data_IF_308406676379
#
_entry.id   IF_308406676379
#
_cell.length_a   1.000
_cell.length_b   1.000
_cell.length_c   1.000
_cell.angle_alpha   90.00
_cell.angle_beta   90.00
_cell.angle_gamma   90.00
#
_symmetry.space_group_name_H-M   'P 1'
#
loop_
_entity.id
_entity.type
_entity.pdbx_description
1 polymer ?
#
# COMPACT_ATOMS: atom_id res chain seq x y z
N UNK A 1 19.88 6.41 -20.56
CA UNK A 1 19.01 5.27 -20.96
C UNK A 1 19.00 3.71 -20.12
N UNK A 2 20.21 3.42 -20.36
CA UNK A 2 20.84 2.67 -19.65
C UNK A 2 20.30 1.82 -18.48
N UNK A 3 20.57 2.93 -17.27
CA UNK A 3 19.97 3.15 -16.04
C UNK A 3 18.66 2.68 -16.01
N UNK A 4 17.68 3.16 -16.47
CA UNK A 4 16.15 3.24 -16.76
C UNK A 4 15.81 1.55 -17.33
N UNK A 5 16.77 1.26 -18.31
CA UNK A 5 16.61 -0.72 -18.80
C UNK A 5 17.03 -1.37 -17.34
N UNK A 6 17.99 -1.20 -16.66
CA UNK A 6 18.58 -1.92 -15.18
C UNK A 6 16.98 -1.78 -14.69
N UNK A 7 17.22 -0.91 -13.92
CA UNK A 7 15.57 -0.13 -12.85
C UNK A 7 14.64 -1.23 -13.05
N UNK A 8 14.21 -1.15 -14.68
CA UNK A 8 12.98 -1.86 -14.81
C UNK A 8 13.44 -3.29 -14.16
N UNK A 9 14.29 -4.02 -15.00
CA UNK A 9 14.83 -5.38 -14.43
C UNK A 9 14.76 -5.93 -13.41
N UNK A 10 15.20 -4.96 -12.52
CA UNK A 10 15.03 -5.22 -11.30
C UNK A 10 14.30 -4.91 -10.27
N UNK A 11 13.26 -3.90 -10.63
CA UNK A 11 11.97 -4.25 -10.27
C UNK A 11 11.49 -5.35 -10.52
N UNK A 12 11.32 -5.96 -11.95
CA UNK A 12 10.89 -6.89 -11.88
C UNK A 12 11.26 -7.76 -10.95
N UNK A 13 12.21 -8.53 -11.16
CA UNK A 13 12.80 -9.54 -10.27
C UNK A 13 12.55 -9.46 -9.15
N UNK A 14 12.51 -8.05 -8.45
CA UNK A 14 12.21 -7.96 -6.90
C UNK A 14 10.74 -8.00 -6.67
N UNK A 15 9.82 -7.65 -7.68
CA UNK A 15 8.70 -7.83 -7.41
C UNK A 15 8.00 -9.66 -7.55
N UNK A 16 8.47 -10.04 -8.23
CA UNK A 16 8.20 -11.30 -8.21
C UNK A 16 8.74 -12.31 -7.19
N UNK A 17 9.80 -11.78 -6.65
CA UNK A 17 10.50 -12.50 -5.34
C UNK A 17 9.19 -12.16 -4.36
N UNK A 18 9.52 -10.37 -3.64
CA UNK A 18 8.49 -10.38 -3.19
C UNK A 18 7.02 -10.76 -3.08
N UNK A 19 6.27 -10.94 -4.09
CA UNK A 19 4.83 -11.68 -4.59
C UNK A 19 4.75 -12.58 -4.42
N UNK A 20 5.89 -13.84 -4.79
CA UNK A 20 6.31 -15.34 -4.66
C UNK A 20 6.10 -15.94 -3.23
N UNK A 21 6.84 -14.79 -2.40
CA UNK A 21 7.05 -15.22 -0.62
C UNK A 21 5.82 -14.61 -0.14
N UNK A 22 4.87 -14.06 -0.53
CA UNK A 22 3.81 -12.98 0.55
C UNK A 22 4.34 -12.23 1.17
N UNK A 23 5.44 -11.62 1.04
CA UNK A 23 6.07 -10.53 1.94
C UNK A 23 4.88 -9.34 1.85
N UNK A 24 4.06 -8.85 1.46
CA UNK A 24 3.37 -7.47 1.28
C UNK A 24 2.19 -8.33 2.28
N UNK A 25 1.62 -7.10 2.70
CA UNK A 25 0.61 -6.82 3.73
C UNK A 25 -0.58 -6.61 2.73
N UNK A 26 -1.49 -7.41 2.82
CA UNK A 26 -2.87 -6.83 2.37
C UNK A 26 -3.66 -5.92 2.22
N UNK A 27 -3.39 -4.54 3.50
CA UNK A 27 -3.54 -3.74 3.38
C UNK A 27 -2.24 -2.62 3.17
N UNK A 28 -1.19 -3.66 2.48
CA UNK A 28 -0.45 -2.13 1.46
C UNK A 28 -1.72 -1.76 0.48
N UNK A 29 -2.01 -0.59 -0.35
CA UNK A 29 -2.46 -0.48 -1.52
C UNK A 29 -1.68 0.42 -2.56
N UNK A 30 -0.43 0.91 -1.37
CA UNK A 30 0.16 2.04 -2.52
C UNK A 30 1.13 1.04 -3.28
N UNK A 31 1.82 1.64 -4.68
CA UNK A 31 3.08 0.79 -5.67
C UNK A 31 2.56 -0.78 -5.51
N UNK A 32 1.73 -1.57 -5.59
CA UNK A 32 1.19 -2.82 -5.73
C UNK A 32 0.12 -2.94 -6.80
N UNK A 33 0.94 -4.05 -7.64
CA UNK A 33 0.00 -4.26 -9.12
C UNK A 33 -1.42 -4.78 -8.59
N UNK A 34 -2.63 -4.69 -9.08
CA UNK A 34 -3.96 -4.69 -9.21
C UNK A 34 -4.71 -3.89 -7.80
N UNK A 35 -3.68 -2.94 -7.24
CA UNK A 35 -4.82 -1.99 -6.32
C UNK A 35 -4.46 -1.05 -6.08
N UNK A 36 -5.50 -0.12 -5.75
CA UNK A 36 -5.49 1.31 -6.22
C UNK A 36 -6.10 2.32 -4.87
N UNK A 37 -6.04 3.28 -4.90
CA UNK A 37 -6.46 4.40 -3.82
C UNK A 37 -8.07 4.09 -3.68
N UNK A 38 -9.02 3.48 -4.47
CA UNK A 38 -9.85 3.07 -4.06
C UNK A 38 -10.63 2.39 -3.33
N UNK A 39 -9.61 1.23 -3.54
CA UNK A 39 -9.34 -0.05 -2.28
C UNK A 39 -9.00 0.65 -0.94
N UNK A 40 -7.93 1.13 -0.93
CA UNK A 40 -7.62 1.73 0.55
C UNK A 40 -8.92 2.75 1.05
N UNK A 41 -9.38 3.40 -0.01
CA UNK A 41 -10.73 4.28 0.39
C UNK A 41 -11.91 3.31 1.39
N UNK A 42 -12.38 2.51 0.65
CA UNK A 42 -13.50 1.57 0.46
C UNK A 42 -12.63 0.58 2.29
N UNK A 43 -11.45 0.23 2.16
CA UNK A 43 -11.33 -0.31 3.27
C UNK A 43 -11.57 0.58 4.48
N UNK A 44 -11.35 1.94 4.28
CA UNK A 44 -11.34 2.96 5.76
C UNK A 44 -13.19 2.81 5.54
N UNK A 45 -13.89 3.16 4.69
CA UNK A 45 -15.24 3.24 4.69
C UNK A 45 -15.65 1.94 5.44
N UNK A 46 -15.31 0.65 5.13
CA UNK A 46 -16.18 -0.36 5.41
C UNK A 46 -15.79 -0.37 7.38
N UNK A 47 -14.42 -0.30 7.52
CA UNK A 47 -14.13 -0.14 9.17
C UNK A 47 -15.21 1.33 9.50
N UNK A 48 -15.07 2.31 9.23
CA UNK A 48 -16.35 3.24 9.97
C UNK A 48 -17.64 3.38 9.92
N UNK A 49 -18.06 2.17 8.63
CA UNK A 49 -19.44 1.93 8.46
C UNK A 49 -19.81 0.50 9.67
N UNK A 50 -18.67 -0.46 9.94
CA UNK A 50 -19.07 -1.85 10.85
C UNK A 50 -18.94 -1.03 12.01
N UNK A 51 -18.13 0.19 12.43
CA UNK A 51 -18.04 0.52 13.94
C UNK A 51 -19.48 1.26 14.07
N UNK A 52 -19.92 2.08 13.37
CA UNK A 52 -21.03 2.47 13.25
C UNK A 52 -22.23 2.02 13.98
N UNK A 53 -22.19 0.26 12.74
CA UNK A 53 -23.49 -0.59 12.80
C UNK A 53 -23.09 -0.88 14.45
N UNK A 54 -22.61 -1.13 15.04
CA UNK A 54 -21.97 -2.08 15.69
C UNK A 54 -22.16 -0.68 17.01
N UNK A 55 -22.65 0.27 16.83
CA UNK A 55 -23.00 1.66 18.22
C UNK A 55 -21.31 1.88 18.59
N UNK A 56 -20.26 1.39 18.43
CA UNK A 56 -18.65 2.05 18.20
C UNK A 56 -18.61 3.22 17.88
N UNK A 57 -17.58 3.61 18.86
CA UNK A 57 -16.71 4.94 18.01
C UNK A 57 -15.59 4.33 17.23
N UNK A 58 -15.60 5.17 15.93
CA UNK A 58 -14.26 5.30 15.21
C UNK A 58 -13.27 6.77 15.35
N UNK A 59 -12.13 5.69 15.14
CA UNK A 59 -11.21 7.03 15.47
C UNK A 59 -10.05 6.55 14.49
N UNK A 60 -9.09 7.36 13.95
CA UNK A 60 -8.09 7.21 12.38
C UNK A 60 -7.17 8.21 12.92
N UNK A 61 -5.61 7.14 13.04
CA UNK A 61 -4.77 8.40 12.90
C UNK A 61 -4.02 8.21 11.30
N UNK A 62 -3.97 9.74 10.98
CA UNK A 62 -3.35 9.73 9.66
C UNK A 62 -1.76 10.02 10.00
N UNK A 63 -0.87 9.42 9.71
CA UNK A 63 0.83 9.39 9.45
C UNK A 63 1.04 9.69 8.21
N UNK A 64 2.13 10.53 7.94
CA UNK A 64 3.30 10.83 7.39
C UNK A 64 4.45 11.13 7.06
N UNK A 65 5.15 11.00 6.45
CA UNK A 65 7.05 10.66 6.26
C UNK A 65 7.47 12.11 5.12
N UNK A 66 7.60 12.76 6.73
CA UNK A 66 9.11 13.98 5.92
C UNK A 66 9.77 13.56 4.97
N UNK A 67 10.14 14.32 3.88
CA UNK A 67 10.94 13.25 2.77
C UNK A 67 11.44 11.81 2.73
N UNK A 68 10.68 11.21 2.94
CA UNK A 68 10.14 10.04 2.84
C UNK A 68 11.36 9.08 1.55
N UNK A 69 11.38 9.98 0.46
CA UNK A 69 12.76 9.37 -0.55
C UNK A 69 14.14 10.13 0.15
N UNK A 70 14.06 10.94 0.61
CA UNK A 70 15.28 11.76 0.94
C UNK A 70 15.89 10.93 1.89
N UNK A 71 15.00 10.25 2.59
CA UNK A 71 15.56 9.50 4.23
C UNK A 71 15.76 8.55 4.27
N UNK A 72 16.08 7.59 2.78
CA UNK A 72 16.08 6.16 3.40
C UNK A 72 17.15 6.03 1.86
#
# INVERSE_FOLDING_TARGET
VFSKIFEKLLKAALMSFLNNNGYFNESQFGFREGRCTEDAMLALMNFVHEALNGKKNASAVFLDLTKAFDTV
#
